data_IF_182855057822
#
_entry.id   IF_182855057822
#
_cell.length_a   1.000
_cell.length_b   1.000
_cell.length_c   1.000
_cell.angle_alpha   90.00
_cell.angle_beta   90.00
_cell.angle_gamma   90.00
#
_symmetry.space_group_name_H-M   'P 1'
#
loop_
_entity.id
_entity.type
_entity.pdbx_description
1 polymer ?
#
# COMPACT_ATOMS: atom_id res chain seq x y z
N UNK A 1 -15.15 23.07 2.51
CA UNK A 1 -14.29 22.32 4.00
C UNK A 1 -13.95 21.22 3.36
N UNK A 2 -12.78 21.50 2.14
CA UNK A 2 -12.01 20.98 1.44
C UNK A 2 -10.53 20.84 1.42
N UNK A 3 -10.25 21.17 2.34
CA UNK A 3 -8.30 21.66 2.27
C UNK A 3 -7.96 20.20 3.07
N UNK A 4 -8.72 19.44 4.13
CA UNK A 4 -8.11 18.17 4.41
C UNK A 4 -8.42 16.98 3.34
N UNK A 5 -9.22 16.95 2.72
CA UNK A 5 -8.92 15.57 1.94
C UNK A 5 -7.72 15.10 1.07
N UNK A 6 -6.88 15.88 0.48
CA UNK A 6 -5.85 14.97 -0.27
C UNK A 6 -4.79 15.09 0.80
N UNK A 7 -4.67 15.33 2.41
CA UNK A 7 -3.66 14.59 3.44
C UNK A 7 -4.35 13.57 3.92
N UNK A 8 -5.69 13.52 4.04
CA UNK A 8 -6.12 11.90 4.77
C UNK A 8 -5.93 11.40 3.47
N UNK A 9 -6.40 11.17 2.52
CA UNK A 9 -5.68 10.46 1.63
C UNK A 9 -4.52 9.93 1.50
N UNK A 10 -3.33 10.91 1.74
CA UNK A 10 -1.81 10.71 1.35
C UNK A 10 -1.49 9.62 2.61
N UNK A 11 -1.94 10.19 3.69
CA UNK A 11 -1.78 9.16 5.34
C UNK A 11 -2.60 8.12 5.41
N UNK A 12 -3.66 7.57 3.97
CA UNK A 12 -4.66 6.28 4.01
C UNK A 12 -3.20 5.75 3.55
N UNK A 13 -3.16 6.28 2.42
CA UNK A 13 -2.26 5.81 1.29
C UNK A 13 -1.13 4.83 1.95
N UNK A 14 0.14 5.90 2.68
CA UNK A 14 1.06 5.38 3.67
C UNK A 14 0.47 4.09 4.42
N UNK A 15 -0.33 4.29 5.39
CA UNK A 15 -1.11 3.54 6.06
C UNK A 15 -1.03 2.43 5.49
N UNK A 16 -1.82 2.37 4.42
CA UNK A 16 -2.24 0.68 3.57
C UNK A 16 -0.94 0.37 3.09
N UNK A 17 0.06 1.57 2.41
CA UNK A 17 1.33 0.62 1.86
C UNK A 17 2.06 0.02 2.88
N UNK A 18 2.05 0.83 4.27
CA UNK A 18 2.72 -0.20 5.66
C UNK A 18 2.49 -1.63 5.78
N UNK A 19 0.95 -1.12 5.95
CA UNK A 19 0.05 -2.84 6.13
C UNK A 19 0.64 -3.94 5.30
N UNK A 20 0.82 -3.48 3.65
CA UNK A 20 1.16 -4.60 2.81
C UNK A 20 2.34 -5.09 3.35
N UNK A 21 2.87 -4.10 3.16
CA UNK A 21 4.91 -4.48 3.64
C UNK A 21 4.69 -5.15 4.69
N UNK A 22 4.13 -5.03 5.67
CA UNK A 22 4.17 -5.72 6.96
C UNK A 22 3.41 -7.03 6.91
N UNK A 23 2.67 -7.01 6.00
CA UNK A 23 2.11 -8.95 5.56
C UNK A 23 3.08 -9.71 4.82
N UNK A 24 4.09 -8.96 4.06
CA UNK A 24 5.16 -9.44 3.40
C UNK A 24 5.91 -10.06 4.26
N UNK A 25 6.46 -8.96 5.35
CA UNK A 25 7.86 -8.99 6.26
C UNK A 25 7.27 -10.20 7.58
N UNK A 26 5.95 -10.12 7.66
CA UNK A 26 5.40 -11.16 8.27
C UNK A 26 4.95 -12.50 8.16
N UNK A 27 5.28 -12.77 6.51
CA UNK A 27 5.50 -14.48 5.92
C UNK A 27 6.21 -14.88 6.48
N UNK A 28 7.64 -14.94 6.46
CA UNK A 28 8.72 -15.80 7.53
C UNK A 28 7.98 -16.64 8.52
N UNK A 29 7.44 -15.89 9.76
CA UNK A 29 7.06 -15.87 10.49
C UNK A 29 5.79 -16.85 10.67
N UNK A 30 4.61 -16.47 9.64
CA UNK A 30 4.12 -17.44 9.46
C UNK A 30 3.71 -18.67 8.71
N UNK A 31 4.81 -18.61 8.04
CA UNK A 31 5.18 -20.00 7.07
C UNK A 31 6.15 -20.90 7.81
N UNK A 32 6.58 -20.65 9.22
CA UNK A 32 7.21 -21.89 10.32
C UNK A 32 5.54 -22.02 11.15
N UNK A 33 4.74 -21.74 10.94
CA UNK A 33 3.11 -22.07 11.63
C UNK A 33 2.09 -22.86 10.76
N UNK A 34 1.96 -21.79 9.70
CA UNK A 34 1.09 -22.81 8.31
C UNK A 34 1.73 -22.19 7.23
N UNK A 35 2.15 -23.37 6.23
CA UNK A 35 2.44 -22.83 4.67
C UNK A 35 1.00 -21.93 4.04
N UNK A 36 -0.03 -22.75 4.06
CA UNK A 36 -1.62 -22.14 3.74
C UNK A 36 -1.56 -21.03 4.08
N UNK A 37 -1.69 -20.74 5.29
CA UNK A 37 -1.85 -18.94 5.55
C UNK A 37 -0.31 -18.04 5.17
N UNK A 38 0.52 -18.50 5.26
CA UNK A 38 1.59 -17.85 5.21
C UNK A 38 1.34 -17.39 3.37
N UNK A 39 0.98 -18.16 2.67
CA UNK A 39 0.73 -17.78 0.93
C UNK A 39 -0.06 -16.90 1.09
N UNK A 40 -1.51 -17.34 1.87
CA UNK A 40 -2.35 -16.31 1.92
C UNK A 40 -2.23 -15.17 2.16
N UNK A 41 -1.76 -14.42 2.87
CA UNK A 41 -1.04 -13.51 3.17
C UNK A 41 0.17 -12.73 2.45
N UNK A 42 1.06 -13.37 2.08
CA UNK A 42 2.14 -13.20 0.96
C UNK A 42 1.00 -12.44 -0.39
N UNK A 43 -0.08 -13.24 -0.77
CA UNK A 43 -0.80 -12.98 -1.56
C UNK A 43 -1.67 -11.47 -1.46
N UNK A 44 -2.27 -12.03 -0.28
CA UNK A 44 -3.06 -10.47 0.17
C UNK A 44 -2.17 -9.11 0.38
N UNK A 45 -0.81 -9.19 0.69
CA UNK A 45 -0.17 -8.19 1.09
C UNK A 45 0.50 -7.61 -0.94
N UNK A 46 0.70 -8.57 -1.38
CA UNK A 46 1.06 -8.26 -3.06
C UNK A 46 -0.36 -7.81 -3.76
N UNK A 47 -1.43 -8.10 -3.48
CA UNK A 47 -2.47 -7.96 -4.00
C UNK A 47 -3.06 -6.53 -3.29
N UNK A 48 -2.78 -5.88 -2.18
CA UNK A 48 -2.99 -4.84 -1.63
C UNK A 48 -2.10 -3.43 -2.16
N UNK A 49 -0.82 -3.89 -2.69
CA UNK A 49 0.23 -3.08 -3.55
C UNK A 49 -0.02 -2.95 -4.43
N UNK A 50 -0.92 -4.42 -5.72
CA UNK A 50 -0.75 -3.83 -6.58
C UNK A 50 -1.93 -3.21 -6.56
N UNK A 51 -3.08 -2.85 -6.00
CA UNK A 51 -4.46 -2.37 -6.08
C UNK A 51 -3.95 -0.89 -5.16
N UNK A 52 -3.01 -0.66 -5.17
CA UNK A 52 -2.37 0.73 -4.29
C UNK A 52 -2.00 1.46 -5.56
N UNK A 53 -0.71 0.61 -6.48
CA UNK A 53 -0.33 0.69 -7.68
C UNK A 53 -1.36 1.23 -8.87
N UNK A 54 -2.62 0.43 -9.12
CA UNK A 54 -3.46 0.60 -9.70
C UNK A 54 -4.03 1.96 -9.24
N UNK A 55 -4.34 2.15 -8.37
CA UNK A 55 -5.45 3.87 -8.12
C UNK A 55 -4.64 4.84 -8.32
N UNK A 56 -3.19 4.80 -8.22
CA UNK A 56 -2.03 5.68 -8.00
C UNK A 56 -1.98 6.23 -9.37
N UNK A 57 -1.69 4.91 -10.41
CA UNK A 57 -1.84 4.95 -12.07
C UNK A 57 -2.96 5.59 -12.57
N UNK A 58 -4.15 4.82 -12.08
CA UNK A 58 -5.64 5.00 -12.72
C UNK A 58 -6.38 6.47 -11.99
N UNK A 59 -5.58 7.49 -11.15
CA UNK A 59 -5.83 8.61 -11.12
C UNK A 59 -4.89 9.73 -11.39
N UNK A 60 -4.89 10.44 -12.64
CA UNK A 60 -4.08 11.43 -13.10
C UNK A 60 -3.48 12.49 -11.84
N UNK A 61 -4.66 12.82 -11.19
CA UNK A 61 -4.09 13.71 -10.00
C UNK A 61 -3.54 13.10 -8.94
N UNK A 62 -3.71 12.00 -8.75
CA UNK A 62 -2.88 10.91 -7.66
C UNK A 62 -1.08 11.06 -7.89
N UNK A 63 -1.47 10.75 -9.88
CA UNK A 63 0.01 11.26 -9.91
C UNK A 63 0.81 11.39 -10.28
N UNK A 64 0.14 12.54 -10.46
CA UNK A 64 1.20 14.30 -10.37
C UNK A 64 1.28 14.55 -9.11
N UNK A 65 0.37 14.02 -7.91
CA UNK A 65 0.97 14.63 -6.46
C UNK A 65 1.46 13.50 -5.56
N UNK A 66 2.24 11.88 -6.49
CA UNK A 66 3.51 11.26 -6.20
C UNK A 66 4.47 12.02 -7.02
N UNK A 67 4.04 12.12 -8.22
CA UNK A 67 5.76 12.73 -8.97
C UNK A 67 6.49 13.96 -8.54
N UNK A 68 4.96 14.88 -7.87
CA UNK A 68 5.21 16.30 -7.46
C UNK A 68 5.57 16.01 -6.19
N UNK A 69 5.32 15.46 -5.22
CA UNK A 69 5.43 15.84 -3.96
C UNK A 69 6.20 14.36 -3.38
N UNK A 70 6.42 13.12 -3.73
CA UNK A 70 6.76 11.86 -3.15
C UNK A 70 7.97 11.55 -3.80
N UNK A 71 9.03 12.74 -4.88
CA UNK A 71 10.13 12.83 -5.15
C UNK A 71 10.85 13.80 -4.78
N UNK A 72 10.23 14.85 -3.91
CA UNK A 72 10.85 15.79 -3.19
C UNK A 72 10.86 15.32 -1.94
N UNK A 73 12.21 14.63 -1.64
CA UNK A 73 12.70 14.12 -0.26
C UNK A 73 14.00 15.01 0.03
#
# INVERSE_FOLDING_TARGET
MEFWAPFIFKMLLLIVFSFGVLLIVIFPLIAKLSTVFATISLVCGLLVILLLLFIIFGDPALRQLILTYGLSF
#
